data_IF_726464193801
#
_entry.id   IF_726464193801
#
_cell.length_a   1.000
_cell.length_b   1.000
_cell.length_c   1.000
_cell.angle_alpha   90.00
_cell.angle_beta   90.00
_cell.angle_gamma   90.00
#
_symmetry.space_group_name_H-M   'P 1'
#
loop_
_entity.id
_entity.type
_entity.pdbx_description
1 polymer ?
#
# COMPACT_ATOMS: atom_id res chain seq x y z
N UNK A 1 22.38 -12.08 -6.47
CA UNK A 1 21.86 -11.58 -5.49
C UNK A 1 21.06 -13.08 -4.59
N UNK A 2 22.10 -13.62 -3.59
CA UNK A 2 21.93 -14.34 -3.04
C UNK A 2 20.11 -14.72 -2.29
N UNK A 3 19.04 -15.58 -2.41
CA UNK A 3 18.25 -15.59 -1.96
C UNK A 3 18.31 -16.42 -0.22
N UNK A 4 18.16 -15.72 1.16
CA UNK A 4 18.03 -15.95 2.24
C UNK A 4 17.61 -17.71 2.44
N UNK A 5 17.74 -18.29 2.88
CA UNK A 5 17.38 -19.38 3.97
C UNK A 5 16.18 -19.13 4.48
N UNK A 6 16.29 -18.56 5.57
CA UNK A 6 15.24 -17.69 6.22
C UNK A 6 13.81 -17.09 5.83
N UNK A 7 12.45 -17.62 6.22
CA UNK A 7 11.52 -17.38 5.28
C UNK A 7 11.14 -15.62 6.47
N UNK A 8 11.92 -15.31 7.48
CA UNK A 8 11.49 -13.83 7.58
C UNK A 8 12.24 -12.54 6.59
N UNK A 9 13.68 -13.23 6.49
CA UNK A 9 14.77 -12.85 5.33
C UNK A 9 14.15 -12.40 3.98
N UNK A 10 13.32 -13.54 3.65
CA UNK A 10 12.73 -13.60 2.44
C UNK A 10 11.92 -12.65 2.36
N UNK A 11 10.99 -12.54 3.86
CA UNK A 11 10.25 -11.54 3.25
C UNK A 11 10.24 -10.15 3.16
N UNK A 12 11.51 -9.73 4.39
CA UNK A 12 12.08 -8.61 4.41
C UNK A 12 12.93 -7.51 2.29
N UNK A 13 13.84 -9.08 2.03
CA UNK A 13 14.59 -9.24 0.90
C UNK A 13 13.35 -8.56 -0.35
N UNK A 14 12.00 -9.48 -0.34
CA UNK A 14 11.24 -9.12 -0.95
C UNK A 14 10.40 -7.58 -1.03
N UNK A 15 10.31 -7.64 0.28
CA UNK A 15 9.99 -5.80 0.56
C UNK A 15 10.67 -5.00 0.26
N UNK A 16 12.08 -4.99 0.81
CA UNK A 16 12.96 -4.14 0.12
C UNK A 16 13.14 -4.13 -1.36
N UNK A 17 12.82 -5.18 -2.21
CA UNK A 17 13.05 -5.12 -3.41
C UNK A 17 11.65 -4.20 -4.32
N UNK A 18 10.75 -4.34 -3.68
CA UNK A 18 9.63 -3.49 -4.19
C UNK A 18 8.98 -2.49 -3.59
N UNK A 19 10.23 -2.08 -2.38
CA UNK A 19 10.44 -0.68 -2.02
C UNK A 19 10.93 0.15 -3.25
N UNK A 20 11.95 -0.45 -3.61
CA UNK A 20 13.19 0.23 -4.51
C UNK A 20 12.52 0.40 -5.67
N UNK A 21 11.91 -0.47 -5.97
CA UNK A 21 11.27 -0.69 -7.91
C UNK A 21 10.74 0.17 -8.34
N UNK A 22 11.70 0.93 -9.58
CA UNK A 22 10.86 2.14 -9.85
C UNK A 22 9.62 1.95 -11.19
N UNK A 23 8.87 2.30 -11.02
CA UNK A 23 7.64 2.47 -12.36
C UNK A 23 8.11 1.87 -13.15
N UNK A 24 7.21 0.52 -14.10
CA UNK A 24 7.66 0.68 -15.07
C UNK A 24 6.89 -1.12 -15.51
N UNK A 25 7.01 -1.42 -16.44
CA UNK A 25 6.19 -2.40 -17.17
C UNK A 25 5.74 -3.95 -16.06
N UNK A 26 5.20 -4.53 -15.47
CA UNK A 26 4.84 -5.59 -14.95
C UNK A 26 4.44 -6.57 -15.72
N UNK A 27 5.63 -7.82 -15.34
CA UNK A 27 5.10 -8.97 -16.43
C UNK A 27 3.71 -9.50 -15.50
N UNK A 28 2.88 -10.21 -15.80
CA UNK A 28 1.26 -10.15 -15.51
C UNK A 28 1.14 -11.91 -14.75
N UNK A 29 2.56 -12.46 -15.25
CA UNK A 29 2.68 -13.58 -14.45
C UNK A 29 3.35 -13.07 -12.86
N UNK A 30 4.37 -12.23 -12.65
CA UNK A 30 4.55 -11.69 -11.33
C UNK A 30 3.26 -10.94 -10.86
N UNK A 31 2.94 -10.53 -11.37
CA UNK A 31 1.34 -9.90 -10.55
C UNK A 31 0.55 -11.21 -10.23
N UNK A 32 0.80 -11.73 -10.88
CA UNK A 32 -0.59 -12.96 -10.15
C UNK A 32 -0.05 -13.84 -8.87
N UNK A 33 1.14 -13.79 -8.84
CA UNK A 33 1.87 -14.60 -7.54
C UNK A 33 2.15 -13.55 -6.59
N UNK A 34 2.29 -12.54 -6.65
CA UNK A 34 2.44 -10.92 -5.66
C UNK A 34 0.97 -11.25 -4.90
N UNK A 35 0.04 -11.12 -6.35
CA UNK A 35 -1.39 -10.68 -5.64
C UNK A 35 -1.83 -12.12 -4.28
N UNK A 36 -1.66 -12.53 -4.88
CA UNK A 36 -1.98 -14.06 -4.06
C UNK A 36 -1.26 -13.95 -2.65
N UNK A 37 0.26 -13.77 -3.30
CA UNK A 37 1.02 -13.54 -1.91
C UNK A 37 0.46 -12.60 -0.84
N UNK A 38 0.41 -11.31 -1.11
CA UNK A 38 0.13 -10.27 -0.35
C UNK A 38 -1.62 -10.23 -0.16
N UNK A 39 -2.58 -11.10 -0.44
CA UNK A 39 -3.78 -11.61 -0.25
C UNK A 39 -3.54 -12.36 1.09
N UNK A 40 -2.82 -13.03 1.09
CA UNK A 40 -2.34 -14.16 2.56
C UNK A 40 -1.90 -13.01 3.49
N UNK A 41 -1.08 -12.51 2.67
CA UNK A 41 -0.49 -11.51 3.92
C UNK A 41 -1.00 -10.62 5.09
N UNK A 42 -2.29 -9.87 3.66
CA UNK A 42 -3.30 -9.35 4.44
C UNK A 42 -3.78 -10.02 5.61
N UNK A 43 -4.52 -10.94 4.83
CA UNK A 43 -5.76 -12.22 5.62
C UNK A 43 -5.00 -12.49 7.30
N UNK A 44 -3.35 -12.76 7.00
CA UNK A 44 -3.00 -13.04 8.54
C UNK A 44 -2.78 -12.01 9.61
N UNK A 45 -2.34 -11.10 8.88
CA UNK A 45 -2.60 -9.45 10.02
C UNK A 45 -3.42 -9.37 10.90
N UNK A 46 -5.15 -10.01 10.16
CA UNK A 46 -6.28 -9.97 10.43
C UNK A 46 -6.65 -8.46 9.87
N UNK A 47 -8.00 -8.80 9.40
CA UNK A 47 -8.58 -7.60 8.72
C UNK A 47 -9.52 -6.74 9.75
N UNK A 48 -9.92 -5.51 10.13
CA UNK A 48 -10.95 -4.84 11.01
C UNK A 48 -11.73 -3.68 10.23
N UNK A 49 -12.85 -4.39 10.65
CA UNK A 49 -14.17 -3.53 9.91
C UNK A 49 -14.41 -2.34 11.23
N UNK A 50 -15.57 -1.64 10.63
CA UNK A 50 -16.48 -0.91 11.41
C UNK A 50 -17.19 -1.76 12.25
N UNK A 51 -17.64 -2.88 11.66
CA UNK A 51 -18.15 -3.46 13.15
C UNK A 51 -17.07 -3.88 14.43
N UNK A 52 -15.88 -4.22 14.79
CA UNK A 52 -14.64 -4.18 15.60
C UNK A 52 -14.35 -3.11 16.01
N UNK A 53 -14.98 -2.28 15.56
CA UNK A 53 -14.60 -0.68 16.47
C UNK A 53 -15.70 0.10 16.80
N UNK A 54 -15.79 0.65 18.12
CA UNK A 54 -16.77 1.58 18.99
C UNK A 54 -16.74 2.89 18.05
N UNK A 55 -17.66 2.99 18.14
CA UNK A 55 -18.82 4.03 17.56
C UNK A 55 -18.61 4.98 18.67
N UNK A 56 -18.13 6.32 19.07
CA UNK A 56 -18.19 7.34 19.49
C UNK A 56 -19.44 8.41 19.93
N UNK A 57 -19.85 8.42 18.16
CA UNK A 57 -20.85 9.80 18.25
C UNK A 57 -21.16 8.94 16.83
N UNK A 58 -22.18 9.54 16.05
CA UNK A 58 -23.32 9.05 14.90
C UNK A 58 -22.20 9.03 14.08
N UNK A 59 -22.04 7.94 13.27
CA UNK A 59 -20.80 7.79 12.12
C UNK A 59 -19.07 8.70 12.42
N UNK A 60 -19.29 8.30 13.82
CA UNK A 60 -17.47 8.59 14.32
C UNK A 60 -16.96 7.67 14.92
N UNK A 61 -16.12 7.13 14.52
CA UNK A 61 -15.51 5.72 14.64
C UNK A 61 -13.58 6.30 15.41
N UNK A 62 -13.22 6.13 16.65
CA UNK A 62 -11.85 6.50 16.76
C UNK A 62 -11.10 4.80 16.82
N UNK A 63 -10.32 4.35 16.57
CA UNK A 63 -9.78 3.39 16.41
C UNK A 63 -7.94 4.02 16.26
N UNK A 64 -7.54 2.89 17.29
CA UNK A 64 -5.81 3.18 16.94
C UNK A 64 -5.02 1.86 16.53
N UNK A 65 -4.67 1.54 15.59
CA UNK A 65 -4.22 0.28 14.74
C UNK A 65 -3.18 0.60 13.16
N UNK A 66 -2.85 -0.43 12.36
CA UNK A 66 -2.67 -0.67 11.29
C UNK A 66 -3.54 -0.39 10.55
N UNK A 67 -3.70 1.16 9.69
CA UNK A 67 -4.93 0.88 8.57
C UNK A 67 -5.15 0.28 7.68
N UNK A 68 -4.10 -0.26 7.36
CA UNK A 68 -3.31 -1.42 5.57
C UNK A 68 -4.38 -2.51 6.49
N UNK A 69 -4.92 -2.67 7.65
CA UNK A 69 -6.05 -3.59 8.29
C UNK A 69 -6.98 -3.24 7.79
N UNK A 70 -7.52 -1.87 7.35
CA UNK A 70 -9.55 -1.55 7.37
C UNK A 70 -9.70 -1.82 5.79
N UNK A 71 -10.77 -2.24 6.54
CA UNK A 71 -11.88 -2.93 5.10
C UNK A 71 -13.09 -2.01 5.68
N UNK A 72 -12.48 -0.63 4.63
CA UNK A 72 -13.35 1.10 4.77
C UNK A 72 -13.38 1.10 2.91
N UNK A 73 -14.09 1.87 3.24
CA UNK A 73 -14.40 2.52 1.29
C UNK A 73 -13.09 3.08 0.78
N UNK A 74 -12.19 4.12 1.93
CA UNK A 74 -11.12 4.55 1.43
C UNK A 74 -10.10 4.40 2.90
N UNK A 75 -8.80 4.84 2.69
CA UNK A 75 -7.92 5.44 3.52
C UNK A 75 -7.09 6.23 3.16
N UNK A 76 -6.59 7.27 3.77
CA UNK A 76 -5.67 8.39 3.59
C UNK A 76 -3.96 7.94 3.64
N UNK A 77 -3.63 7.74 2.26
CA UNK A 77 -2.12 8.13 3.24
C UNK A 77 -1.68 9.45 3.19
N UNK A 78 -0.24 9.86 3.85
CA UNK A 78 0.52 10.79 3.94
C UNK A 78 1.65 10.58 3.03
N UNK A 79 1.23 11.16 1.85
CA UNK A 79 2.07 10.30 0.17
C UNK A 79 2.91 12.13 0.84
N UNK A 80 4.23 11.50 0.33
CA UNK A 80 4.58 12.70 -0.71
C UNK A 80 4.47 13.06 -1.87
N UNK A 81 5.07 14.52 -2.56
CA UNK A 81 4.59 15.68 -3.49
C UNK A 81 4.72 14.85 -4.62
N UNK A 82 5.60 13.43 -4.40
CA UNK A 82 5.67 12.56 -6.30
C UNK A 82 4.56 11.77 -5.94
N UNK A 83 3.61 11.37 -5.14
CA UNK A 83 2.66 10.48 -4.56
C UNK A 83 3.39 9.02 -5.05
N UNK A 84 4.34 8.72 -5.68
CA UNK A 84 4.85 7.29 -6.11
C UNK A 84 5.20 6.15 -4.84
N UNK A 85 5.25 6.88 -3.99
CA UNK A 85 5.66 6.30 -2.79
C UNK A 85 6.93 6.17 -2.09
N UNK A 86 7.07 5.99 -1.02
CA UNK A 86 8.36 6.13 -0.54
C UNK A 86 9.35 4.82 -0.79
N UNK A 87 10.62 4.86 -1.39
CA UNK A 87 11.44 4.51 -1.64
C UNK A 87 12.57 3.76 -1.09
N UNK A 88 12.41 4.22 0.40
CA UNK A 88 13.62 3.87 1.11
C UNK A 88 13.12 2.21 2.13
N UNK A 89 14.05 1.46 1.73
CA UNK A 89 13.86 -0.05 1.81
C UNK A 89 13.13 -0.44 3.05
N UNK A 90 12.31 -1.17 3.35
CA UNK A 90 11.46 -1.81 4.49
C UNK A 90 11.08 -0.41 5.41
N UNK A 91 10.88 1.05 4.97
CA UNK A 91 10.76 1.70 6.15
C UNK A 91 9.49 1.77 6.60
N UNK A 92 9.59 2.42 8.00
CA UNK A 92 7.97 2.11 8.61
C UNK A 92 7.13 3.00 8.82
N UNK A 93 7.21 4.28 7.79
CA UNK A 93 6.31 5.25 7.40
C UNK A 93 4.83 4.49 6.59
N UNK A 94 3.70 5.75 6.88
CA UNK A 94 2.03 4.86 6.19
C UNK A 94 2.53 4.68 4.53
N UNK A 95 3.26 5.60 4.41
CA UNK A 95 3.33 5.17 2.71
C UNK A 95 3.90 4.51 2.40
N UNK A 96 5.33 4.10 2.39
CA UNK A 96 6.00 3.34 2.79
C UNK A 96 4.99 1.40 3.03
N UNK A 97 3.97 1.53 3.92
CA UNK A 97 3.16 -0.10 4.25
C UNK A 97 2.38 0.16 3.20
N UNK A 98 1.97 1.22 2.88
CA UNK A 98 0.56 1.19 2.06
C UNK A 98 0.93 0.86 0.83
N UNK A 99 1.93 1.38 -0.06
CA UNK A 99 2.32 0.64 -1.35
C UNK A 99 2.91 -0.57 -1.24
N UNK A 100 3.41 -1.17 0.14
CA UNK A 100 4.21 -3.00 0.15
C UNK A 100 2.76 -3.61 0.02
N UNK A 101 1.51 -3.31 0.95
CA UNK A 101 0.96 -3.80 0.88
C UNK A 101 -0.59 -3.83 0.06
N UNK A 102 -0.56 -2.88 -0.68
CA UNK A 102 -1.08 -2.84 -1.94
C UNK A 102 -0.49 -3.77 -3.03
N UNK A 103 0.52 -3.57 -3.10
CA UNK A 103 1.69 -3.92 -4.45
C UNK A 103 2.10 -3.41 -5.22
N UNK A 104 3.01 -3.57 -6.05
CA UNK A 104 3.92 -2.65 -6.97
C UNK A 104 3.09 -2.34 -8.18
N UNK A 105 1.95 -2.50 -8.38
CA UNK A 105 1.05 -1.27 -9.34
C UNK A 105 0.00 -0.62 -8.75
N UNK A 106 0.09 0.08 -7.39
CA UNK A 106 -0.41 1.10 -7.01
C UNK A 106 1.35 2.11 -7.46
N UNK A 107 2.35 2.32 -7.48
CA UNK A 107 2.85 2.72 -8.39
C UNK A 107 3.30 3.19 -8.86
N UNK A 108 3.12 2.23 -10.18
CA UNK A 108 2.61 2.45 -11.53
C UNK A 108 1.55 3.63 -11.74
N UNK A 109 0.17 2.56 -10.87
CA UNK A 109 -0.52 3.83 -11.14
C UNK A 109 -0.32 5.18 -10.52
N UNK A 110 0.13 5.69 -9.62
CA UNK A 110 0.28 6.80 -9.40
C UNK A 110 1.07 7.24 -10.12
N UNK A 111 2.30 7.01 -10.80
CA UNK A 111 2.81 7.38 -11.72
C UNK A 111 2.42 7.89 -13.12
N UNK A 112 1.68 6.72 -13.58
CA UNK A 112 0.71 7.43 -14.53
C UNK A 112 -0.11 8.87 -14.54
N UNK A 113 -0.67 9.21 -13.34
CA UNK A 113 -1.26 9.66 -12.92
C UNK A 113 0.08 11.33 -12.87
N UNK A 114 0.43 11.09 -12.39
CA UNK A 114 1.75 12.14 -12.14
C UNK A 114 1.93 12.64 -13.41
N UNK A 115 2.45 11.60 -14.17
CA UNK A 115 2.97 12.15 -15.53
C UNK A 115 1.92 12.70 -16.47
N UNK A 116 0.27 12.57 -15.99
CA UNK A 116 -0.41 13.03 -17.04
C UNK A 116 -0.86 14.82 -16.67
N UNK A 117 -0.09 14.78 -14.64
CA UNK A 117 -0.67 15.96 -14.38
C UNK A 117 0.41 16.85 -14.44
N UNK A 118 1.72 16.26 -14.89
CA UNK A 118 2.64 17.16 -15.35
C UNK A 118 3.74 17.74 -14.13
N UNK A 119 3.31 17.90 -13.16
CA UNK A 119 3.89 18.47 -11.57
C UNK A 119 3.43 18.04 -10.20
N UNK A 120 4.42 18.49 -9.57
CA UNK A 120 4.32 17.64 -8.25
C UNK A 120 2.70 17.89 -7.60
N UNK A 121 1.96 16.98 -6.65
CA UNK A 121 1.29 17.26 -6.46
C UNK A 121 1.04 18.62 -5.41
N UNK A 122 0.31 19.72 -5.05
CA UNK A 122 0.13 20.74 -4.47
C UNK A 122 -0.16 20.31 -3.02
N UNK A 123 0.39 20.92 -2.21
CA UNK A 123 -0.47 20.94 -0.71
C UNK A 123 -1.56 21.14 -0.68
N UNK A 124 -2.55 20.44 0.06
CA UNK A 124 -3.98 20.17 0.23
C UNK A 124 -4.90 19.69 -0.83
N UNK A 125 -3.90 19.09 -1.60
CA UNK A 125 -4.94 18.19 -2.29
C UNK A 125 -4.62 16.71 -2.20
N UNK A 126 -5.33 16.15 -2.85
CA UNK A 126 -5.39 14.53 -2.64
C UNK A 126 -6.01 13.68 -4.27
N UNK A 127 -5.39 12.83 -3.93
CA UNK A 127 -5.45 11.73 -5.54
C UNK A 127 -6.43 10.76 -4.60
N UNK A 128 -7.19 9.84 -5.54
CA UNK A 128 -7.83 8.77 -5.35
C UNK A 128 -7.90 7.67 -6.36
N UNK A 129 -6.94 6.54 -5.54
CA UNK A 129 -6.58 5.67 -6.33
C UNK A 129 -6.93 3.99 -5.98
N UNK A 130 -7.36 3.02 -7.25
CA UNK A 130 -7.85 1.38 -6.40
C UNK A 130 -6.80 1.61 -5.12
N UNK A 131 -7.03 0.74 -4.29
CA UNK A 131 -6.31 -0.02 -3.04
C UNK A 131 -5.90 -1.16 -3.97
N UNK A 132 -6.00 -1.76 -4.47
CA UNK A 132 -5.36 -3.16 -5.48
C UNK A 132 -5.53 -4.36 -3.91
N UNK A 133 -4.14 -5.04 -3.78
CA UNK A 133 -4.22 -5.86 -2.58
C UNK A 133 -4.69 -5.41 -1.13
N UNK A 134 -4.56 -4.04 -1.19
CA UNK A 134 -5.47 -3.85 0.64
C UNK A 134 -6.62 -4.11 0.53
N UNK A 135 -7.31 -4.30 2.11
CA UNK A 135 -8.85 -4.72 2.10
C UNK A 135 -9.86 -3.65 2.03
N UNK A 136 -8.97 -2.10 1.98
CA UNK A 136 -9.98 -1.23 1.66
C UNK A 136 -10.13 -1.22 0.03
N UNK A 137 -11.29 -0.29 -0.65
CA UNK A 137 -11.98 0.49 -2.02
C UNK A 137 -10.76 0.60 -2.30
N UNK A 138 -10.20 1.79 -1.48
CA UNK A 138 -9.34 3.17 -2.07
C UNK A 138 -8.23 3.49 -1.63
N UNK A 139 -7.79 4.67 -2.07
CA UNK A 139 -6.66 4.78 -1.41
C UNK A 139 -6.09 6.48 -1.45
#
# INVERSE_FOLDING_TARGET
>A
MQIPSDAGEQKMLLRSLMNIRMPEEIDPAFLQIQDAYLSEENEKKGIVTLADIREVQPDLYIWKGDITRLRVGAIVNAANSGITGCYHPCHNCIDNCIHTYAGIQLRNYCNDMMIKQGQEEPTGQAKITPAFNLPCEHV
#
